data_IF_946807187143
#
_entry.id   IF_946807187143
#
_cell.length_a   1.000
_cell.length_b   1.000
_cell.length_c   1.000
_cell.angle_alpha   90.00
_cell.angle_beta   90.00
_cell.angle_gamma   90.00
#
_symmetry.space_group_name_H-M   'P 1'
#
loop_
_entity.id
_entity.type
_entity.pdbx_description
1 polymer ?
#
# COMPACT_ATOMS: atom_id res chain seq x y z
N UNK A 1 -1.86 -27.98 -35.48
CA UNK A 1 -2.30 -28.11 -34.41
C UNK A 1 -1.40 -28.41 -33.49
N UNK A 2 -0.10 -27.36 -33.07
CA UNK A 2 -1.20 -26.70 -31.82
C UNK A 2 -1.33 -27.22 -30.59
N UNK A 3 -0.45 -26.72 -29.52
CA UNK A 3 -0.26 -25.98 -28.58
C UNK A 3 1.46 -26.39 -27.79
N UNK A 4 2.05 -25.36 -27.51
CA UNK A 4 2.29 -24.85 -26.32
C UNK A 4 2.72 -23.31 -26.19
N UNK A 5 1.67 -22.42 -26.46
CA UNK A 5 1.54 -21.40 -26.07
C UNK A 5 0.97 -21.16 -24.37
N UNK A 6 1.29 -20.82 -23.45
CA UNK A 6 0.40 -21.02 -22.02
C UNK A 6 1.63 -20.99 -20.87
N UNK A 7 3.18 -20.31 -20.85
CA UNK A 7 3.85 -20.19 -20.01
C UNK A 7 5.00 -18.87 -19.95
N UNK A 8 4.48 -17.89 -19.81
CA UNK A 8 5.40 -16.63 -20.30
C UNK A 8 4.72 -15.23 -19.79
N UNK A 9 3.89 -15.25 -19.46
CA UNK A 9 3.45 -13.65 -19.36
C UNK A 9 2.97 -12.91 -18.02
N UNK A 10 3.38 -13.81 -16.99
CA UNK A 10 3.56 -12.95 -15.28
C UNK A 10 4.93 -12.14 -14.81
N UNK A 11 5.96 -12.44 -15.44
CA UNK A 11 7.15 -11.97 -15.38
C UNK A 11 7.11 -10.54 -15.91
N UNK A 12 6.34 -10.60 -17.16
CA UNK A 12 6.82 -9.03 -18.20
C UNK A 12 6.01 -8.29 -17.59
N UNK A 13 4.83 -8.27 -17.14
CA UNK A 13 3.98 -7.16 -16.53
C UNK A 13 4.70 -6.66 -15.15
N UNK A 14 4.66 -7.82 -14.18
CA UNK A 14 5.48 -7.16 -13.06
C UNK A 14 6.84 -6.83 -13.00
N UNK A 15 7.86 -6.91 -13.84
CA UNK A 15 9.34 -5.98 -14.38
C UNK A 15 9.27 -4.68 -14.65
N UNK A 16 7.71 -4.70 -15.62
CA UNK A 16 7.48 -3.05 -16.17
C UNK A 16 6.21 -2.27 -15.08
N UNK A 17 5.92 -2.94 -14.08
CA UNK A 17 5.64 -2.11 -13.05
C UNK A 17 6.39 -2.14 -12.02
N UNK A 18 7.19 -2.48 -11.77
CA UNK A 18 8.43 -2.47 -11.08
C UNK A 18 9.60 -1.13 -11.32
N UNK A 19 9.64 -1.45 -13.03
CA UNK A 19 10.32 -0.34 -13.50
C UNK A 19 10.05 0.98 -13.70
N UNK A 20 8.33 0.91 -13.81
CA UNK A 20 7.48 1.95 -13.78
C UNK A 20 7.59 2.70 -12.24
N UNK A 21 7.88 1.61 -11.73
CA UNK A 21 7.12 2.38 -10.07
C UNK A 21 9.12 2.90 -9.58
N UNK A 22 9.94 2.59 -9.80
CA UNK A 22 11.04 2.66 -9.37
C UNK A 22 11.66 4.13 -10.00
N UNK A 23 11.08 4.28 -11.53
CA UNK A 23 11.43 5.23 -12.58
C UNK A 23 10.35 6.54 -11.71
N UNK A 24 9.70 6.06 -11.35
CA UNK A 24 8.20 7.38 -10.02
C UNK A 24 9.08 7.92 -9.29
N UNK A 25 9.11 6.53 -8.26
CA UNK A 25 9.64 6.99 -7.36
C UNK A 25 11.47 7.84 -7.14
N UNK A 26 12.22 7.94 -8.12
CA UNK A 26 13.49 9.08 -8.45
C UNK A 26 13.02 10.48 -8.46
N UNK A 27 11.60 10.73 -8.98
CA UNK A 27 11.33 12.07 -9.21
C UNK A 27 10.78 12.67 -8.21
N UNK A 28 9.99 11.76 -7.34
CA UNK A 28 8.84 12.38 -6.59
C UNK A 28 9.54 12.40 -5.02
N UNK A 29 11.30 11.47 -5.21
CA UNK A 29 12.12 11.68 -3.70
C UNK A 29 12.80 13.36 -3.91
N UNK A 30 12.88 13.68 -5.40
CA UNK A 30 14.06 14.70 -5.49
C UNK A 30 12.76 15.80 -5.25
N UNK A 31 11.46 15.98 -5.68
CA UNK A 31 10.67 16.67 -5.55
C UNK A 31 10.48 17.29 -3.67
N UNK A 32 10.80 16.01 -2.64
CA UNK A 32 10.25 16.19 -1.81
C UNK A 32 11.84 16.55 -0.85
N UNK A 33 13.26 16.56 -1.50
CA UNK A 33 14.31 16.76 -1.19
C UNK A 33 14.38 18.24 -1.30
N UNK A 34 13.43 18.78 -2.25
CA UNK A 34 13.35 20.31 -2.86
C UNK A 34 12.77 21.00 -1.62
N UNK A 35 11.78 20.37 -1.82
CA UNK A 35 10.75 20.75 -0.69
C UNK A 35 10.66 20.95 0.99
N UNK A 36 11.79 19.85 1.63
CA UNK A 36 12.40 19.90 2.77
C UNK A 36 13.09 21.02 2.59
N UNK A 37 14.63 21.54 1.71
CA UNK A 37 14.96 22.06 1.72
C UNK A 37 13.93 23.72 1.94
N UNK A 38 13.27 24.01 1.43
CA UNK A 38 12.50 25.45 1.38
C UNK A 38 11.68 25.20 3.05
N UNK A 39 11.17 24.18 3.27
CA UNK A 39 10.64 24.14 4.38
C UNK A 39 11.81 24.35 5.97
N UNK A 40 12.87 23.92 5.47
CA UNK A 40 13.87 23.92 6.52
C UNK A 40 14.45 25.37 6.77
N UNK A 41 14.11 26.23 5.50
CA UNK A 41 14.06 27.73 5.82
C UNK A 41 15.34 27.85 4.91
N UNK A 42 16.17 27.11 4.15
CA UNK A 42 17.30 26.62 3.90
C UNK A 42 17.36 27.64 2.12
N UNK A 43 16.22 28.28 1.78
CA UNK A 43 16.47 28.66 0.67
C UNK A 43 15.56 30.52 1.01
N UNK A 44 15.13 30.28 2.20
CA UNK A 44 15.09 31.57 2.70
C UNK A 44 13.72 31.79 3.82
N UNK A 45 13.26 32.80 4.51
CA UNK A 45 12.32 32.39 5.52
C UNK A 45 10.88 32.54 4.63
N UNK A 46 10.39 31.32 5.64
CA UNK A 46 8.91 30.71 5.18
C UNK A 46 7.58 30.88 6.02
N UNK A 47 6.61 32.06 5.45
CA UNK A 47 5.72 32.34 6.77
C UNK A 47 4.02 32.27 6.00
N UNK A 48 3.50 32.62 7.04
CA UNK A 48 1.94 32.19 7.27
C UNK A 48 1.19 30.81 6.11
N UNK A 49 0.51 31.38 5.19
CA UNK A 49 -0.53 30.03 4.28
C UNK A 49 0.21 29.34 3.54
N UNK A 50 2.20 30.15 3.24
CA UNK A 50 2.31 29.44 2.27
C UNK A 50 2.95 28.15 2.83
N UNK A 51 3.21 28.41 4.68
CA UNK A 51 4.19 27.35 4.58
C UNK A 51 3.03 26.02 5.07
N UNK A 52 2.13 26.15 5.48
CA UNK A 52 0.87 25.56 5.29
C UNK A 52 0.34 24.72 4.42
N UNK A 53 0.41 25.25 2.83
CA UNK A 53 0.28 24.48 1.57
C UNK A 53 2.09 23.70 0.99
N UNK A 54 2.73 24.20 1.62
CA UNK A 54 3.96 23.47 1.39
C UNK A 54 3.79 21.71 2.50
N UNK A 55 3.58 21.99 3.18
CA UNK A 55 2.99 21.24 4.47
C UNK A 55 2.53 19.79 3.88
N UNK A 56 0.89 20.68 3.21
CA UNK A 56 0.20 19.84 2.82
C UNK A 56 0.81 19.41 1.17
N UNK A 57 1.50 20.15 0.47
CA UNK A 57 2.64 18.88 -0.53
C UNK A 57 3.31 18.05 0.00
N UNK A 58 3.92 18.24 1.07
CA UNK A 58 5.13 17.52 1.69
C UNK A 58 4.28 15.79 2.15
N UNK A 59 3.17 16.30 2.59
CA UNK A 59 2.35 14.63 2.85
C UNK A 59 1.82 14.43 1.86
N UNK A 60 1.49 14.70 0.60
CA UNK A 60 0.73 14.20 -0.48
C UNK A 60 1.54 13.39 -1.24
N UNK A 61 3.14 13.99 -1.34
CA UNK A 61 4.55 13.48 -2.00
C UNK A 61 4.87 11.92 -0.83
N UNK A 62 4.58 12.40 0.46
CA UNK A 62 4.86 11.01 1.21
C UNK A 62 4.09 9.98 1.42
N UNK A 63 2.10 10.24 0.73
CA UNK A 63 1.75 9.39 0.32
C UNK A 63 1.86 8.95 -0.83
N UNK A 64 2.19 9.54 -1.89
CA UNK A 64 2.68 9.18 -2.92
C UNK A 64 3.58 7.89 -2.98
N UNK A 65 4.49 8.03 -2.28
CA UNK A 65 5.68 6.93 -2.04
C UNK A 65 5.01 6.19 -1.52
N UNK A 66 4.41 5.77 -0.11
CA UNK A 66 3.77 5.10 0.20
C UNK A 66 3.04 4.01 -0.67
N UNK A 67 2.01 4.88 -1.31
CA UNK A 67 1.62 3.57 -2.43
C UNK A 67 2.35 3.04 -3.54
N UNK A 68 3.33 3.66 -3.77
CA UNK A 68 4.44 3.00 -4.68
C UNK A 68 4.82 1.81 -4.05
N UNK A 69 5.60 2.04 -2.94
CA UNK A 69 5.66 1.26 -2.25
C UNK A 69 5.38 -0.18 -1.80
N UNK A 70 4.17 0.26 -1.49
CA UNK A 70 2.78 -0.78 -1.08
C UNK A 70 2.84 -1.57 -2.56
N UNK A 71 2.72 -1.25 -3.86
CA UNK A 71 2.64 -1.77 -4.92
C UNK A 71 3.56 -2.89 -5.35
N UNK A 72 4.39 -2.44 -5.02
CA UNK A 72 6.11 -3.27 -5.74
C UNK A 72 5.87 -4.39 -4.74
N UNK A 73 5.92 -4.59 -3.67
CA UNK A 73 5.44 -4.91 -2.46
C UNK A 73 4.74 -5.84 -2.56
N UNK A 74 3.22 -5.85 -2.74
CA UNK A 74 2.20 -6.38 -3.77
C UNK A 74 2.49 -7.36 -4.62
N UNK A 75 3.23 -6.65 -5.89
CA UNK A 75 4.00 -7.40 -6.82
C UNK A 75 4.92 -8.68 -6.68
N UNK A 76 5.89 -8.36 -5.73
CA UNK A 76 6.56 -9.22 -4.98
C UNK A 76 6.30 -10.35 -4.50
N UNK A 77 5.46 -10.44 -3.48
CA UNK A 77 4.41 -11.29 -2.81
C UNK A 77 3.30 -11.89 -4.28
N UNK A 78 2.60 -11.41 -4.36
CA UNK A 78 2.21 -12.26 -6.02
C UNK A 78 3.07 -13.00 -6.60
N UNK A 79 3.92 -12.45 -7.14
CA UNK A 79 4.83 -13.41 -7.81
C UNK A 79 5.64 -14.75 -7.12
N UNK A 80 5.52 -14.61 -5.69
CA UNK A 80 6.63 -15.23 -4.41
C UNK A 80 5.20 -16.17 -4.56
N UNK A 81 3.85 -16.12 -4.59
CA UNK A 81 2.73 -16.99 -3.88
C UNK A 81 2.29 -17.56 -5.46
N UNK A 82 2.80 -17.21 -6.78
CA UNK A 82 2.83 -18.20 -7.56
C UNK A 82 3.73 -18.80 -7.75
N UNK A 83 5.27 -18.81 -7.20
CA UNK A 83 6.04 -19.35 -7.53
C UNK A 83 5.95 -20.59 -6.15
N UNK A 84 5.50 -20.12 -4.61
CA UNK A 84 5.60 -21.46 -3.92
C UNK A 84 4.10 -21.09 -3.16
N UNK A 85 3.58 -22.12 -3.56
CA UNK A 85 1.91 -21.87 -3.25
C UNK A 85 1.74 -22.33 -1.78
N UNK A 86 3.28 -23.46 -1.21
CA UNK A 86 3.17 -23.76 0.19
C UNK A 86 3.06 -22.55 1.03
N UNK A 87 3.05 -20.94 1.02
CA UNK A 87 3.06 -19.97 1.73
C UNK A 87 1.86 -19.62 1.91
N UNK A 88 0.77 -20.64 1.33
CA UNK A 88 -0.39 -20.17 1.90
C UNK A 88 -0.92 -21.59 3.70
N UNK A 89 -0.93 -20.74 4.58
CA UNK A 89 -1.15 -21.55 5.61
C UNK A 89 -3.10 -21.82 6.21
N UNK A 90 -3.17 -22.05 6.61
CA UNK A 90 -4.80 -21.83 7.34
C UNK A 90 -4.69 -20.64 8.21
N UNK A 91 -5.54 -19.37 8.23
CA UNK A 91 -5.61 -18.46 8.63
C UNK A 91 -7.22 -18.38 9.20
N UNK A 92 -7.48 -17.46 10.24
CA UNK A 92 -8.55 -17.05 11.14
C UNK A 92 -8.84 -15.87 10.47
N UNK A 93 -9.97 -15.63 9.73
CA UNK A 93 -10.50 -14.92 8.48
C UNK A 93 -10.60 -13.65 9.51
N UNK A 94 -11.37 -14.16 10.83
CA UNK A 94 -11.92 -13.01 11.34
C UNK A 94 -10.93 -12.45 12.44
N UNK A 95 -9.62 -13.05 12.66
CA UNK A 95 -8.79 -12.34 13.94
C UNK A 95 -8.23 -11.27 12.73
N UNK A 96 -7.76 -11.59 11.57
CA UNK A 96 -7.26 -10.99 10.31
C UNK A 96 -8.26 -9.51 10.45
N UNK A 97 -9.15 -9.99 10.08
CA UNK A 97 -9.98 -8.47 9.90
C UNK A 97 -10.10 -7.03 11.13
N UNK A 98 -10.23 -7.96 12.60
CA UNK A 98 -10.07 -7.31 13.96
C UNK A 98 -8.88 -6.62 13.53
N UNK A 99 -7.66 -7.71 13.41
CA UNK A 99 -6.31 -6.58 13.81
C UNK A 99 -6.34 -5.52 12.49
N UNK A 100 -6.29 -5.52 11.03
CA UNK A 100 -6.78 -4.99 10.52
C UNK A 100 -7.83 -3.61 10.73
N UNK A 101 -8.96 -3.51 11.24
CA UNK A 101 -9.55 -2.72 11.98
C UNK A 101 -9.02 -2.08 13.00
N UNK A 102 -8.22 -2.31 13.93
CA UNK A 102 -7.51 -2.00 14.82
C UNK A 102 -6.19 -1.23 14.03
N UNK A 103 -5.46 -1.04 13.77
CA UNK A 103 -4.45 -0.54 12.79
C UNK A 103 -5.29 0.50 11.79
N UNK A 104 -6.56 0.68 11.45
CA UNK A 104 -7.11 1.79 11.30
C UNK A 104 -8.50 2.75 11.77
N UNK A 105 -8.17 2.37 13.06
CA UNK A 105 -8.24 3.43 14.25
C UNK A 105 -8.04 4.78 14.66
N UNK A 106 -6.69 4.92 14.08
CA UNK A 106 -6.14 6.42 14.58
C UNK A 106 -6.89 7.27 13.03
N UNK A 107 -6.80 6.28 11.83
CA UNK A 107 -7.40 7.11 10.54
C UNK A 107 -8.35 7.28 10.70
N UNK A 108 -9.10 6.56 11.16
CA UNK A 108 -10.56 6.62 11.55
C UNK A 108 -11.33 7.83 11.77
N UNK A 109 -10.28 7.88 12.80
CA UNK A 109 -10.26 9.02 14.18
C UNK A 109 -10.80 10.70 13.50
N UNK A 110 -9.28 10.78 12.73
CA UNK A 110 -8.86 11.88 11.99
C UNK A 110 -9.84 11.99 10.72
N UNK A 111 -10.47 10.86 10.01
CA UNK A 111 -11.25 11.34 8.81
C UNK A 111 -12.55 11.40 9.01
N UNK A 112 -13.08 11.34 10.36
CA UNK A 112 -14.11 11.14 10.96
C UNK A 112 -15.60 9.84 10.42
N UNK A 113 -14.41 9.33 10.26
CA UNK A 113 -15.36 7.70 9.64
C UNK A 113 -15.86 6.56 10.68
N UNK A 114 -17.00 5.88 9.87
CA UNK A 114 -17.22 4.84 10.75
C UNK A 114 -16.36 3.20 10.54
N UNK A 115 -16.04 2.53 11.29
CA UNK A 115 -16.21 0.85 10.85
C UNK A 115 -17.08 0.39 11.61
N UNK A 116 -17.79 -0.61 10.95
CA UNK A 116 -18.33 -1.88 11.51
C UNK A 116 -18.21 -3.11 11.00
N UNK A 117 -17.71 -4.36 11.80
CA UNK A 117 -17.75 -5.49 11.63
C UNK A 117 -19.20 -6.49 11.67
N UNK A 118 -19.48 -7.10 10.87
CA UNK A 118 -20.63 -8.13 10.19
C UNK A 118 -20.06 -9.12 10.63
N UNK A 119 -19.83 -10.38 11.26
CA UNK A 119 -19.90 -11.90 10.72
C UNK A 119 -21.18 -12.76 11.39
N UNK A 120 -20.64 -13.91 10.18
CA UNK A 120 -22.12 -15.17 11.16
C UNK A 120 -21.16 -15.69 12.14
N UNK A 121 -21.96 -16.40 13.15
CA UNK A 121 -21.03 -17.53 13.66
C UNK A 121 -20.48 -19.32 13.31
N UNK A 122 -20.01 -19.27 12.22
CA UNK A 122 -18.95 -20.17 13.30
C UNK A 122 -17.44 -19.54 12.93
N UNK A 123 -16.26 -20.37 13.15
CA UNK A 123 -14.57 -19.95 12.73
C UNK A 123 -14.80 -20.31 11.54
N UNK A 124 -14.44 -18.80 10.64
CA UNK A 124 -13.58 -18.55 9.04
C UNK A 124 -12.23 -18.57 9.07
N UNK A 125 -12.28 -20.45 8.84
CA UNK A 125 -10.59 -20.67 8.39
C UNK A 125 -10.85 -20.25 6.56
N UNK A 126 -9.51 -19.94 6.22
CA UNK A 126 -8.79 -19.77 4.92
C UNK A 126 -7.63 -20.27 4.74
N UNK A 127 -7.46 -20.77 3.45
CA UNK A 127 -5.85 -20.73 3.21
C UNK A 127 -5.89 -19.98 2.38
N UNK A 128 -4.49 -19.11 2.86
CA UNK A 128 -4.24 -17.94 2.38
C UNK A 128 -2.64 -17.39 2.99
N UNK A 129 -2.05 -16.42 1.55
CA UNK A 129 -0.85 -16.02 2.79
C UNK A 129 -1.31 -14.69 3.41
N UNK A 130 -0.74 -15.00 4.81
CA UNK A 130 -1.42 -14.05 6.06
C UNK A 130 -0.48 -12.69 5.72
N UNK A 131 0.49 -12.31 5.29
CA UNK A 131 1.07 -11.22 4.76
C UNK A 131 0.16 -10.30 3.58
N UNK A 132 -0.19 -11.18 2.82
CA UNK A 132 -1.15 -10.38 1.34
C UNK A 132 -2.68 -10.02 1.72
N UNK A 133 -2.85 -11.14 3.12
CA UNK A 133 -4.15 -11.07 3.29
C UNK A 133 -4.52 -9.69 4.47
N UNK A 134 -3.76 -9.61 5.22
CA UNK A 134 -3.34 -8.18 5.73
C UNK A 134 -3.53 -6.76 4.50
N UNK A 135 -2.60 -7.00 3.63
CA UNK A 135 -2.35 -5.94 2.65
C UNK A 135 -3.40 -5.74 2.04
N UNK A 136 -4.32 -6.51 1.91
CA UNK A 136 -5.52 -6.28 1.02
C UNK A 136 -6.49 -5.98 1.85
N UNK A 137 -6.54 -5.97 3.49
CA UNK A 137 -7.52 -5.15 4.12
C UNK A 137 -7.40 -3.56 4.39
N UNK A 138 -5.99 -4.25 4.83
CA UNK A 138 -5.68 -2.65 5.19
C UNK A 138 -5.77 -1.68 3.62
N UNK A 139 -5.04 -2.08 2.49
CA UNK A 139 -5.76 -0.95 1.46
C UNK A 139 -7.23 -0.78 1.43
N UNK A 140 -8.03 -1.72 1.52
CA UNK A 140 -9.49 -1.81 1.16
C UNK A 140 -9.90 -0.89 2.07
N UNK A 141 -9.61 -0.90 3.77
CA UNK A 141 -9.89 0.18 4.45
C UNK A 141 -9.91 1.13 4.74
N UNK A 142 -8.23 1.70 4.20
CA UNK A 142 -7.64 3.12 3.84
C UNK A 142 -8.09 3.36 2.44
N UNK A 143 -8.49 2.72 1.36
CA UNK A 143 -9.74 3.34 0.53
C UNK A 143 -11.02 3.69 0.86
N UNK A 144 -11.67 3.21 2.25
CA UNK A 144 -12.68 3.41 2.53
C UNK A 144 -13.20 4.51 3.57
N UNK A 145 -12.16 4.81 3.70
CA UNK A 145 -11.86 5.99 4.96
C UNK A 145 -11.91 7.22 4.39
#
# INVERSE_FOLDING_TARGET
MTQEQGRGQGTRTSDVVAEVTHETRRPLGLARSYLSLILEERIGPLHGPLRERLEQVDAKLGEAQSALDNRLLLLSTLERDEREPSSRQSIDVLAAVQSAINRAQLRRELAGGRLELRHAQPPLSARANGALLSRVLDNLIENAL
#
